data_IF_292087312357
#
_entry.id   IF_292087312357
#
_cell.length_a   1.000
_cell.length_b   1.000
_cell.length_c   1.000
_cell.angle_alpha   90.00
_cell.angle_beta   90.00
_cell.angle_gamma   90.00
#
_symmetry.space_group_name_H-M   'P 1'
#
loop_
_entity.id
_entity.type
_entity.pdbx_description
1 polymer ?
#
# COMPACT_ATOMS: atom_id res chain seq x y z
N UNK A 1 -8.91 -79.41 -9.85
CA UNK A 1 -10.01 -78.56 -9.02
C UNK A 1 -9.00 -77.64 -8.06
N UNK A 2 -8.75 -76.18 -8.94
CA UNK A 2 -8.16 -75.26 -8.32
C UNK A 2 -8.17 -74.16 -9.40
N UNK A 3 -8.72 -73.26 -9.65
CA UNK A 3 -9.02 -72.39 -10.59
C UNK A 3 -10.16 -71.21 -10.41
N UNK A 4 -10.02 -70.20 -9.74
CA UNK A 4 -10.99 -69.52 -8.78
C UNK A 4 -11.13 -68.87 -7.62
N UNK A 5 -10.01 -68.04 -7.28
CA UNK A 5 -9.88 -67.08 -6.33
C UNK A 5 -8.98 -65.97 -6.91
N UNK A 6 -8.60 -65.69 -8.12
CA UNK A 6 -7.96 -64.59 -7.97
C UNK A 6 -8.53 -63.46 -8.68
N UNK A 7 -9.52 -63.34 -9.05
CA UNK A 7 -10.23 -62.18 -10.00
C UNK A 7 -11.04 -60.89 -8.77
N UNK A 8 -11.15 -61.82 -7.69
CA UNK A 8 -11.92 -60.51 -6.96
C UNK A 8 -11.34 -59.52 -6.31
N UNK A 9 -9.69 -59.66 -6.31
CA UNK A 9 -9.04 -58.45 -5.87
C UNK A 9 -8.82 -56.92 -6.41
N UNK A 10 -8.93 -57.49 -7.63
CA UNK A 10 -8.14 -56.29 -8.51
C UNK A 10 -9.43 -55.28 -8.44
N UNK A 11 -10.53 -55.41 -8.43
CA UNK A 11 -11.75 -54.53 -8.59
C UNK A 11 -11.75 -53.60 -7.65
N UNK A 12 -11.42 -53.82 -6.41
CA UNK A 12 -11.96 -53.16 -5.16
C UNK A 12 -10.39 -52.07 -5.19
N UNK A 13 -9.40 -52.11 -5.74
CA UNK A 13 -8.37 -51.31 -5.21
C UNK A 13 -8.55 -49.91 -6.69
N UNK A 14 -9.19 -50.45 -7.69
CA UNK A 14 -9.67 -49.55 -8.64
C UNK A 14 -10.34 -48.16 -8.55
N UNK A 15 -11.54 -48.43 -7.31
CA UNK A 15 -12.36 -47.67 -7.01
C UNK A 15 -11.54 -47.01 -5.74
N UNK A 16 -11.10 -47.09 -5.14
CA UNK A 16 -10.68 -46.43 -4.14
C UNK A 16 -9.94 -45.26 -4.58
N UNK A 17 -9.08 -45.51 -5.55
CA UNK A 17 -8.22 -44.13 -6.00
C UNK A 17 -8.79 -43.51 -6.79
N UNK A 18 -10.58 -43.62 -7.05
CA UNK A 18 -11.12 -42.58 -8.25
C UNK A 18 -12.16 -41.72 -6.83
N UNK A 19 -11.63 -42.31 -6.08
CA UNK A 19 -12.74 -41.48 -4.75
C UNK A 19 -11.79 -40.43 -4.02
N UNK A 20 -10.71 -40.68 -4.36
CA UNK A 20 -9.56 -39.89 -3.47
C UNK A 20 -8.86 -38.78 -4.27
N UNK A 21 -9.52 -38.57 -6.00
CA UNK A 21 -9.01 -37.49 -7.04
C UNK A 21 -10.26 -36.32 -6.67
N UNK A 22 -11.57 -36.30 -5.87
CA UNK A 22 -12.51 -35.57 -6.18
C UNK A 22 -12.69 -34.56 -4.90
N UNK A 23 -11.68 -34.74 -4.37
CA UNK A 23 -11.79 -33.61 -3.02
C UNK A 23 -10.59 -32.74 -3.17
N UNK A 24 -10.28 -32.38 -4.25
CA UNK A 24 -9.30 -30.86 -3.78
C UNK A 24 -11.00 -29.89 -3.99
N UNK A 25 -11.40 -29.24 -2.90
CA UNK A 25 -11.99 -28.16 -2.19
C UNK A 25 -10.71 -27.57 -2.59
N UNK A 26 -10.99 -26.64 -4.00
CA UNK A 26 -10.33 -25.13 -3.91
C UNK A 26 -11.18 -24.17 -3.59
N UNK A 27 -11.11 -23.96 -1.73
CA UNK A 27 -11.64 -23.12 -0.93
C UNK A 27 -10.44 -21.93 -1.48
N UNK A 28 -11.04 -21.59 -2.87
CA UNK A 28 -10.79 -20.31 -3.07
C UNK A 28 -11.04 -19.34 -1.91
N UNK A 29 -9.98 -19.76 -0.99
CA UNK A 29 -9.92 -18.03 -0.21
C UNK A 29 -9.53 -17.01 -0.67
N UNK A 30 -10.18 -16.07 -1.32
CA UNK A 30 -10.24 -14.85 -2.20
C UNK A 30 -9.76 -14.03 -1.04
N UNK A 31 -7.96 -14.25 -0.37
CA UNK A 31 -7.72 -13.28 0.47
C UNK A 31 -7.25 -12.25 -0.37
N UNK A 32 -7.73 -11.23 0.48
CA UNK A 32 -7.93 -9.47 -0.25
C UNK A 32 -6.42 -9.46 -0.68
N UNK A 33 -5.79 -8.91 -1.43
CA UNK A 33 -4.71 -8.90 -1.74
C UNK A 33 -4.28 -8.38 -0.65
N UNK A 34 -2.62 -8.29 -0.30
CA UNK A 34 -1.80 -7.39 0.68
C UNK A 34 -1.68 -5.98 0.36
N UNK A 35 -2.37 -5.07 1.39
CA UNK A 35 -1.73 -3.63 1.01
C UNK A 35 -0.18 -3.62 1.27
N UNK A 36 0.19 -3.34 -0.16
CA UNK A 36 1.50 -2.78 -0.30
C UNK A 36 2.67 -1.13 0.32
N UNK A 37 1.74 -0.33 -0.14
CA UNK A 37 1.72 1.12 0.38
C UNK A 37 0.03 1.61 0.52
N UNK A 38 0.29 2.54 2.28
CA UNK A 38 -1.18 2.86 1.64
C UNK A 38 -0.90 4.38 2.76
N UNK A 39 -1.51 5.41 2.51
CA UNK A 39 -1.24 6.60 3.22
C UNK A 39 -2.44 7.33 3.68
N UNK A 40 -2.84 7.90 4.80
CA UNK A 40 -3.70 8.99 5.24
C UNK A 40 -3.18 9.97 5.89
N UNK A 41 -3.93 11.17 4.70
CA UNK A 41 -3.40 12.65 4.76
C UNK A 41 -4.55 13.51 6.02
N UNK A 42 -4.34 13.32 7.35
CA UNK A 42 -5.22 14.53 7.75
C UNK A 42 -5.06 15.86 7.85
N UNK A 43 -6.14 16.63 8.07
CA UNK A 43 -5.35 18.00 7.90
C UNK A 43 -6.64 18.74 8.80
N UNK A 44 -6.16 19.43 9.23
CA UNK A 44 -6.88 19.90 10.47
C UNK A 44 -6.34 21.59 10.99
N UNK A 45 -7.44 22.29 11.12
CA UNK A 45 -6.76 23.51 11.44
C UNK A 45 -8.55 24.44 12.25
N UNK A 46 -8.28 25.91 12.77
CA UNK A 46 -8.94 26.51 13.30
C UNK A 46 -10.57 26.42 12.19
N UNK A 47 -10.88 26.79 11.10
CA UNK A 47 -11.90 26.65 10.73
C UNK A 47 -11.83 24.64 9.86
N UNK A 48 -11.22 24.30 9.92
CA UNK A 48 -11.45 23.08 8.85
C UNK A 48 -11.78 22.34 10.04
N UNK A 49 -12.79 21.19 9.43
CA UNK A 49 -13.15 20.26 9.82
C UNK A 49 -11.97 18.83 9.49
N UNK A 50 -11.71 17.84 10.64
CA UNK A 50 -10.94 16.93 10.32
C UNK A 50 -11.36 16.17 8.95
N UNK A 51 -9.89 16.70 8.53
CA UNK A 51 -10.23 15.82 6.64
C UNK A 51 -9.50 14.38 6.59
N UNK A 52 -10.16 13.20 6.16
CA UNK A 52 -8.72 12.67 5.72
C UNK A 52 -8.96 11.81 4.48
N UNK A 53 -7.79 12.39 3.79
CA UNK A 53 -7.40 11.64 2.38
C UNK A 53 -6.70 10.57 2.22
N UNK A 54 -7.12 9.56 1.94
CA UNK A 54 -6.48 8.08 1.82
C UNK A 54 -6.07 7.50 0.58
N UNK A 55 -5.03 7.06 -0.04
CA UNK A 55 -4.72 5.90 -0.81
C UNK A 55 -4.17 4.93 -0.41
N UNK A 56 -4.84 3.79 -1.02
CA UNK A 56 -4.22 2.36 -0.73
C UNK A 56 -3.57 1.41 -2.23
N UNK A 57 -2.35 1.00 -2.21
CA UNK A 57 -2.18 0.05 -3.13
C UNK A 57 -2.06 -1.33 -2.87
N UNK A 58 -2.58 -1.74 -3.45
CA UNK A 58 -2.78 -3.37 -3.31
C UNK A 58 -1.53 -4.50 -3.94
N UNK A 59 -1.58 -5.44 -3.71
CA UNK A 59 -0.60 -6.30 -4.52
C UNK A 59 -0.45 -6.76 -5.69
N UNK A 60 -1.71 -6.82 -5.77
CA UNK A 60 -2.51 -6.56 -7.23
C UNK A 60 -2.39 -5.72 -8.24
N UNK A 61 -1.85 -4.95 -7.80
CA UNK A 61 -1.91 -3.23 -8.91
C UNK A 61 -3.26 -2.27 -8.36
N UNK A 62 -4.45 -3.22 -7.63
CA UNK A 62 -5.55 -2.60 -7.17
C UNK A 62 -4.86 -0.80 -6.71
N UNK A 63 -5.37 0.15 -6.98
CA UNK A 63 -5.47 1.32 -6.48
C UNK A 63 -6.81 1.81 -5.75
N UNK A 64 -6.62 2.30 -4.82
CA UNK A 64 -7.88 2.87 -4.34
C UNK A 64 -7.39 4.55 -3.85
N UNK A 65 -8.17 5.58 -4.03
CA UNK A 65 -8.01 6.59 -3.81
C UNK A 65 -8.89 7.52 -3.11
N UNK A 66 -9.08 8.97 -2.61
CA UNK A 66 -9.91 9.83 -2.04
C UNK A 66 -9.69 11.12 -3.25
N UNK A 67 -10.47 11.55 -3.73
CA UNK A 67 -10.56 12.24 -4.47
C UNK A 67 -11.56 13.30 -4.58
N UNK A 68 -11.11 14.64 -4.53
CA UNK A 68 -11.58 15.64 -3.64
C UNK A 68 -11.18 17.00 -2.92
N UNK A 69 -11.26 17.79 -2.97
CA UNK A 69 -10.96 19.04 -2.25
C UNK A 69 -11.45 19.34 -0.81
N UNK A 70 -10.44 19.86 0.10
CA UNK A 70 -10.99 19.53 1.51
C UNK A 70 -12.27 20.75 2.25
N UNK A 71 -12.64 21.20 1.06
CA UNK A 71 -13.95 21.92 1.25
C UNK A 71 -15.48 21.36 0.68
N UNK A 72 -15.09 20.22 -0.29
CA UNK A 72 -16.07 19.32 -1.06
C UNK A 72 -15.58 18.17 -0.16
N UNK A 73 -17.15 17.43 -0.69
CA UNK A 73 -17.08 15.74 -0.34
C UNK A 73 -16.42 15.01 -1.64
N UNK A 74 -15.11 14.75 -0.74
CA UNK A 74 -14.67 13.91 -2.05
C UNK A 74 -15.51 12.07 -2.13
N UNK A 75 -15.05 11.31 -3.27
CA UNK A 75 -15.55 10.19 -3.56
C UNK A 75 -13.99 9.27 -3.73
N UNK A 76 -14.21 8.01 -3.33
CA UNK A 76 -13.35 6.87 -3.65
C UNK A 76 -13.29 6.50 -4.95
N UNK A 77 -12.42 6.61 -5.40
CA UNK A 77 -11.81 6.16 -6.99
C UNK A 77 -11.04 4.69 -6.80
N UNK A 78 -11.34 3.77 -7.38
CA UNK A 78 -11.17 2.76 -8.16
C UNK A 78 -9.99 2.89 -9.17
N UNK A 79 -8.88 2.66 -9.35
CA UNK A 79 -8.31 2.14 -10.97
C UNK A 79 -7.26 1.14 -10.32
N UNK A 80 -6.54 0.86 -11.54
CA UNK A 80 -4.94 -0.33 -11.46
C UNK A 80 -3.76 0.14 -12.13
N UNK A 81 -2.94 0.42 -11.69
CA UNK A 81 -1.63 0.42 -12.30
C UNK A 81 -1.15 -0.94 -12.94
N UNK A 82 0.09 -1.35 -13.22
CA UNK A 82 0.83 -2.70 -14.12
C UNK A 82 1.73 -2.79 -13.37
N UNK A 83 1.87 -4.54 -13.38
CA UNK A 83 2.41 -5.38 -12.85
C UNK A 83 4.31 -4.50 -12.81
N UNK A 84 4.44 -4.16 -13.63
CA UNK A 84 5.93 -3.27 -13.48
C UNK A 84 5.96 -2.05 -12.41
N UNK A 85 4.96 -1.55 -12.48
CA UNK A 85 5.00 -0.36 -11.72
C UNK A 85 4.53 -0.39 -10.22
N UNK A 86 3.84 -1.60 -9.63
CA UNK A 86 3.87 -1.97 -8.54
C UNK A 86 5.37 -2.84 -8.17
N UNK A 87 6.28 -3.73 -9.07
CA UNK A 87 7.30 -4.25 -8.51
C UNK A 87 8.61 -3.10 -8.34
N UNK A 88 8.20 -1.66 -9.15
CA UNK A 88 9.15 -0.75 -8.85
C UNK A 88 9.22 -0.17 -7.51
N UNK A 89 7.91 0.12 -7.28
CA UNK A 89 7.11 1.01 -6.10
C UNK A 89 7.92 0.13 -4.78
N UNK A 90 7.61 -1.27 -4.99
CA UNK A 90 8.29 -2.28 -3.86
C UNK A 90 9.48 -2.25 -3.59
N UNK A 91 10.08 -1.97 -4.81
CA UNK A 91 12.03 -2.05 -5.01
C UNK A 91 12.31 -0.35 -4.46
N UNK A 92 11.44 0.65 -4.66
CA UNK A 92 11.81 1.69 -4.12
C UNK A 92 11.70 1.37 -2.42
N UNK A 93 10.29 1.21 -2.22
CA UNK A 93 10.30 1.28 -0.45
C UNK A 93 10.98 -0.16 -0.10
N UNK A 94 11.34 -1.09 -0.78
CA UNK A 94 12.90 -1.97 -0.53
C UNK A 94 13.83 -0.98 0.51
N UNK A 95 14.60 0.14 -0.41
CA UNK A 95 15.51 0.76 -0.02
C UNK A 95 15.57 1.75 0.72
N UNK A 96 14.40 1.61 1.21
CA UNK A 96 14.23 2.64 2.75
C UNK A 96 14.24 1.87 3.97
N UNK A 97 15.56 2.96 4.31
CA UNK A 97 16.08 2.48 5.72
C UNK A 97 15.07 2.80 6.57
N UNK A 98 14.72 1.45 7.39
CA UNK A 98 13.20 1.33 8.33
C UNK A 98 13.34 1.72 9.92
N UNK A 99 14.59 1.41 10.38
CA UNK A 99 14.94 1.54 11.77
C UNK A 99 14.48 2.21 12.81
N UNK A 100 14.38 4.05 12.03
CA UNK A 100 13.65 5.14 12.77
C UNK A 100 12.51 5.00 12.63
N UNK A 101 11.76 4.31 12.12
CA UNK A 101 10.74 4.52 11.16
C UNK A 101 9.12 3.81 11.85
N UNK A 102 9.04 4.97 12.83
CA UNK A 102 8.09 4.33 14.16
C UNK A 102 6.83 5.52 14.63
N UNK A 103 6.37 5.19 15.14
CA UNK A 103 5.03 6.37 16.02
C UNK A 103 4.80 7.40 15.45
N UNK A 104 4.36 8.52 15.99
CA UNK A 104 4.47 10.04 15.35
C UNK A 104 6.24 10.69 15.61
N UNK A 105 6.07 11.50 14.89
CA UNK A 105 7.31 11.96 13.89
C UNK A 105 7.10 13.62 13.75
N UNK A 106 8.33 14.27 13.91
CA UNK A 106 7.74 15.48 13.79
C UNK A 106 7.60 16.44 14.89
N UNK A 107 6.69 18.00 14.80
CA UNK A 107 6.26 18.42 13.60
C UNK A 107 7.99 19.38 13.04
N UNK A 108 8.17 19.02 11.71
CA UNK A 108 8.95 19.05 10.43
C UNK A 108 9.04 21.04 10.22
N UNK A 109 7.93 21.35 10.02
CA UNK A 109 7.69 22.63 9.59
C UNK A 109 6.14 23.11 10.38
N UNK A 110 6.40 24.66 10.55
CA UNK A 110 5.20 25.44 11.01
C UNK A 110 4.33 26.23 9.76
N UNK A 111 3.11 25.93 10.26
CA UNK A 111 1.78 26.70 9.21
C UNK A 111 1.41 27.38 9.70
N UNK A 112 0.27 28.54 9.44
CA UNK A 112 0.07 29.77 10.14
C UNK A 112 -1.31 28.97 11.52
N UNK A 113 -2.13 27.83 10.73
CA UNK A 113 -3.68 27.79 11.05
C UNK A 113 -3.83 26.26 11.03
N UNK A 114 -2.86 25.63 10.08
CA UNK A 114 -3.07 24.25 9.79
C UNK A 114 -2.21 23.08 10.28
N UNK A 115 -2.52 22.13 10.70
CA UNK A 115 -1.64 21.00 10.98
C UNK A 115 -1.58 19.63 9.84
N UNK A 116 -0.99 19.47 9.23
CA UNK A 116 -0.95 18.33 8.45
C UNK A 116 -0.28 17.44 9.02
N UNK A 117 -0.55 16.48 8.83
CA UNK A 117 -0.93 14.71 9.35
C UNK A 117 -0.04 13.67 8.81
N UNK A 118 0.57 12.85 7.64
CA UNK A 118 0.57 11.80 6.90
C UNK A 118 1.14 10.92 7.66
N UNK A 119 -0.13 9.67 7.77
CA UNK A 119 0.51 8.58 7.87
C UNK A 119 0.21 7.93 7.03
N UNK A 120 1.46 6.92 7.39
CA UNK A 120 2.14 5.40 6.07
C UNK A 120 2.14 4.60 6.81
N UNK A 121 1.85 3.57 6.12
CA UNK A 121 2.02 2.14 6.24
C UNK A 121 2.36 1.23 5.22
N UNK A 122 3.99 0.44 5.24
CA UNK A 122 4.41 0.24 3.52
C UNK A 122 5.03 -1.01 4.26
N UNK A 123 5.00 -1.75 3.03
CA UNK A 123 5.66 -3.19 3.11
C UNK A 123 6.80 -3.21 2.86
N UNK A 124 8.35 -3.11 3.43
CA UNK A 124 9.31 -3.26 3.03
C UNK A 124 10.23 -4.69 3.38
N UNK A 125 11.65 -4.78 3.31
CA UNK A 125 11.63 -5.94 3.03
C UNK A 125 11.93 -6.78 4.56
N UNK A 126 12.49 -5.67 5.42
CA UNK A 126 11.82 -5.82 7.15
C UNK A 126 10.59 -6.14 7.44
N UNK A 127 9.66 -6.14 6.84
CA UNK A 127 8.23 -6.48 7.06
C UNK A 127 7.29 -5.14 6.56
N UNK A 128 6.15 -4.85 7.42
CA UNK A 128 5.37 -3.69 7.90
C UNK A 128 6.06 -3.05 8.34
N UNK A 129 5.95 -1.97 7.69
CA UNK A 129 6.26 -0.74 8.73
C UNK A 129 5.27 0.66 8.77
N UNK A 130 4.86 1.14 9.71
CA UNK A 130 3.92 2.43 10.32
C UNK A 130 4.14 3.59 10.87
N UNK A 131 4.16 4.77 10.77
CA UNK A 131 4.49 5.70 11.38
C UNK A 131 3.36 6.75 10.23
N UNK A 132 3.46 7.82 11.45
CA UNK A 132 3.12 9.79 10.76
C UNK A 132 4.11 10.26 10.84
N UNK A 133 3.76 11.24 9.88
CA UNK A 133 4.98 12.63 9.77
C UNK A 133 4.05 14.09 9.94
N UNK A 134 4.20 14.35 10.76
CA UNK A 134 3.27 16.21 11.09
C UNK A 134 4.21 17.25 10.40
N UNK A 135 3.53 17.98 9.63
CA UNK A 135 3.87 19.04 8.75
C UNK A 135 5.39 18.62 7.91
N UNK A 136 5.17 17.40 7.56
CA UNK A 136 6.12 17.17 6.79
C UNK A 136 6.55 17.98 5.84
N UNK A 137 5.90 18.79 4.66
CA UNK A 137 6.30 19.89 3.58
C UNK A 137 6.80 21.15 4.11
N UNK A 138 7.35 21.79 2.78
CA UNK A 138 7.81 22.98 3.17
C UNK A 138 6.79 23.87 3.58
N UNK A 139 7.17 24.74 5.09
CA UNK A 139 5.75 25.36 5.43
C UNK A 139 6.91 26.91 5.72
N UNK A 140 6.20 28.09 6.53
CA UNK A 140 6.51 28.88 6.85
C UNK A 140 7.93 29.01 7.59
N UNK A 141 8.41 28.35 7.98
CA UNK A 141 9.53 27.92 9.06
C UNK A 141 9.82 26.78 9.50
N UNK A 142 11.01 26.13 8.70
CA UNK A 142 11.87 24.59 9.32
C UNK A 142 11.92 24.69 10.46
N UNK A 143 11.49 23.90 11.28
CA UNK A 143 11.75 23.27 12.57
C UNK A 143 13.01 22.28 12.83
N UNK A 144 12.84 21.22 12.07
CA UNK A 144 14.20 20.70 11.47
C UNK A 144 14.44 19.99 10.41
N UNK A 145 15.08 19.39 10.33
CA UNK A 145 15.37 18.67 8.49
C UNK A 145 14.26 17.62 8.42
N UNK A 146 13.48 17.30 7.50
CA UNK A 146 13.22 16.18 7.34
C UNK A 146 13.96 15.05 6.98
N UNK A 147 14.10 13.74 7.54
CA UNK A 147 14.58 12.64 7.45
C UNK A 147 14.92 12.23 6.01
N UNK A 148 15.62 11.54 5.45
CA UNK A 148 15.82 11.01 4.26
C UNK A 148 14.82 10.10 3.87
N UNK A 149 14.93 8.98 4.60
CA UNK A 149 13.57 8.20 5.09
C UNK A 149 12.13 8.09 4.80
N UNK A 150 11.84 9.56 5.48
CA UNK A 150 10.68 9.92 5.92
C UNK A 150 10.18 10.65 4.48
N UNK A 151 11.24 11.36 3.88
CA UNK A 151 11.07 12.11 2.33
C UNK A 151 10.59 10.87 1.56
N UNK A 152 11.73 9.92 1.53
CA UNK A 152 11.30 8.69 0.41
C UNK A 152 9.91 8.25 0.76
N UNK A 153 9.57 8.11 1.54
CA UNK A 153 8.49 7.23 1.94
C UNK A 153 7.00 7.88 1.64
N UNK A 154 7.26 9.53 1.60
CA UNK A 154 6.26 10.48 1.38
C UNK A 154 5.95 10.33 -0.34
N UNK A 155 7.67 10.63 -0.76
CA UNK A 155 7.64 10.50 -2.23
C UNK A 155 7.16 9.44 -3.04
N UNK A 156 7.19 8.07 -2.27
CA UNK A 156 6.82 6.76 -3.07
C UNK A 156 4.62 7.25 -3.14
N UNK A 157 4.52 7.56 -1.54
CA UNK A 157 3.29 8.09 -2.12
C UNK A 157 2.71 9.32 -3.11
N UNK A 158 3.34 9.91 -3.22
CA UNK A 158 2.89 11.40 -4.06
C UNK A 158 3.21 10.89 -5.39
N UNK A 159 4.19 10.08 -5.50
CA UNK A 159 4.23 9.35 -6.92
C UNK A 159 3.16 8.64 -7.24
N UNK A 160 2.47 7.97 -6.38
CA UNK A 160 1.39 6.64 -6.51
C UNK A 160 0.03 7.83 -6.78
N UNK A 161 -0.15 8.92 -5.96
CA UNK A 161 -1.17 9.83 -6.74
C UNK A 161 -0.69 10.75 -7.58
N UNK A 162 0.03 11.19 -8.06
CA UNK A 162 0.55 11.90 -9.46
C UNK A 162 0.09 10.60 -10.37
N UNK A 163 0.22 9.19 -10.20
CA UNK A 163 0.00 8.30 -11.46
C UNK A 163 -1.38 8.10 -12.15
N UNK A 164 -2.43 8.08 -10.55
CA UNK A 164 -3.61 7.79 -10.26
C UNK A 164 -4.86 8.69 -10.18
N UNK A 165 -4.52 10.12 -9.91
CA UNK A 165 -5.13 11.47 -9.73
C UNK A 165 -5.06 12.35 -10.57
N UNK A 166 -3.71 12.34 -11.33
CA UNK A 166 -3.23 13.24 -12.28
C UNK A 166 -2.98 14.76 -10.72
N UNK A 167 -2.36 14.50 -9.92
CA UNK A 167 -1.97 15.39 -9.25
C UNK A 167 -0.74 15.52 -9.45
N UNK A 168 -0.14 16.95 -9.42
CA UNK A 168 1.33 17.04 -9.63
C UNK A 168 2.33 16.88 -8.76
N UNK A 169 3.65 15.90 -9.45
CA UNK A 169 4.55 15.79 -8.42
C UNK A 169 5.20 16.32 -7.43
N UNK A 170 4.94 16.71 -6.06
CA UNK A 170 5.87 17.92 -5.39
C UNK A 170 7.29 17.95 -5.40
N UNK A 171 7.67 19.27 -5.56
CA UNK A 171 8.70 19.53 -5.75
C UNK A 171 9.69 19.31 -4.98
N UNK A 172 10.07 18.56 -3.54
CA UNK A 172 10.87 18.01 -2.89
C UNK A 172 10.80 16.34 -3.41
N UNK A 173 9.70 15.79 -4.25
CA UNK A 173 9.99 14.52 -4.72
C UNK A 173 10.49 14.22 -6.75
N UNK A 174 10.53 15.64 -7.04
CA UNK A 174 10.96 15.49 -8.35
C UNK A 174 12.09 14.95 -8.81
N UNK A 175 13.55 14.99 -7.73
CA UNK A 175 14.27 14.05 -8.36
C UNK A 175 14.61 12.50 -8.25
N UNK A 176 13.10 11.95 -7.76
CA UNK A 176 12.89 10.78 -7.73
C UNK A 176 11.82 10.33 -9.04
N UNK A 177 11.14 11.22 -10.07
CA UNK A 177 10.39 10.80 -10.71
C UNK A 177 11.62 10.94 -12.27
N UNK A 178 11.69 9.47 -12.66
CA UNK A 178 12.42 9.18 -14.21
C UNK A 178 12.42 10.28 -15.14
N UNK A 179 12.86 11.02 -15.42
CA UNK A 179 13.14 11.52 -16.89
C UNK A 179 12.31 10.58 -18.12
N UNK A 180 11.02 11.67 -18.31
CA UNK A 180 10.91 10.78 -19.95
C UNK A 180 11.69 10.47 -20.85
#
# INVERSE_FOLDING_TARGET
>A
MRSGLHLAVCAGLVCLAAYLQGQTNTSSNSSKPPVVLSATRRISGFDLQDVQLQIRLYGDGKVEWDEGTIDKSYRRRVTSITPAEVSAIRRDLATIETTELHGKMGPYNTYTDTLVEIQIRMMTSQGERMFSAVNPWPGLREIKPLPPEVRSAICEVNILRSKVADEPVNRMCESKTPSK
#
